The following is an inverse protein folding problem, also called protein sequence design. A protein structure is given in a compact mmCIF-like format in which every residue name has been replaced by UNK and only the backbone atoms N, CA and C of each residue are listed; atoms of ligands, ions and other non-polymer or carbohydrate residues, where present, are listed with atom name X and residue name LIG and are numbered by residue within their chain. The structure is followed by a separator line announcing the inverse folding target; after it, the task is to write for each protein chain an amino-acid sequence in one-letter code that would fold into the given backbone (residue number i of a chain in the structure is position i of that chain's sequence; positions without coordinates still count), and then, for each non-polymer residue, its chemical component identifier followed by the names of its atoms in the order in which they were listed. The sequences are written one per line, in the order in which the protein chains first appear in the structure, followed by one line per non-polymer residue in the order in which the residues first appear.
data_IF_871830354634
#
_entry.id   IF_871830354634
#
_cell.length_a   1.000
_cell.length_b   1.000
_cell.length_c   1.000
_cell.angle_alpha   90.00
_cell.angle_beta   90.00
_cell.angle_gamma   90.00
#
_symmetry.space_group_name_H-M   'P 1'
#
loop_
_entity.id
_entity.type
_entity.pdbx_description
1 polymer ?
#
# COMPACT_ATOMS: atom_id res chain seq x y z
N UNK A 1 -6.02 3.31 11.42
CA UNK A 1 -5.76 4.92 10.71
C UNK A 1 -5.05 4.45 9.24
N UNK A 2 -6.05 5.36 8.54
CA UNK A 2 -5.27 5.54 7.09
C UNK A 2 -4.97 7.15 6.44
N UNK A 3 -3.72 6.71 5.61
CA UNK A 3 -2.80 8.04 5.28
C UNK A 3 -3.05 7.42 3.81
N UNK A 4 -3.09 7.76 2.35
CA UNK A 4 -2.82 7.91 0.90
C UNK A 4 -1.54 8.49 0.39
N UNK A 5 -0.63 7.51 0.39
CA UNK A 5 0.77 7.92 -0.62
C UNK A 5 0.99 6.92 -1.45
N UNK A 6 2.30 7.67 -1.96
CA UNK A 6 3.02 7.01 -3.34
C UNK A 6 4.11 7.61 -3.73
N UNK A 7 5.08 7.75 -3.14
CA UNK A 7 6.42 8.23 -3.21
C UNK A 7 7.38 7.49 -4.44
N UNK A 8 6.68 6.74 -5.02
CA UNK A 8 7.65 5.81 -6.22
C UNK A 8 8.64 4.80 -5.62
N UNK A 9 9.14 5.05 -4.18
CA UNK A 9 10.45 4.46 -3.78
C UNK A 9 10.49 2.50 -3.71
N UNK A 10 11.57 2.17 -3.82
CA UNK A 10 11.45 0.35 -3.73
C UNK A 10 10.60 0.49 -2.17
N UNK A 11 9.60 -0.25 -2.53
CA UNK A 11 8.77 -0.88 -0.90
C UNK A 11 9.54 -1.67 -0.98
N UNK A 12 9.78 -1.47 0.72
CA UNK A 12 10.69 -2.24 1.92
C UNK A 12 10.42 -4.04 1.49
N UNK A 13 9.28 -4.75 1.48
CA UNK A 13 8.88 -5.83 0.85
C UNK A 13 9.71 -6.88 -0.03
N UNK A 14 10.06 -5.54 -0.96
CA UNK A 14 10.86 -6.01 -2.25
C UNK A 14 12.58 -6.24 -1.58
N UNK A 15 12.80 -5.98 -0.51
CA UNK A 15 14.15 -6.31 -0.38
C UNK A 15 14.30 -8.03 -0.36
N UNK A 16 15.30 -8.83 -0.26
CA UNK A 16 15.87 -10.28 0.10
C UNK A 16 15.23 -10.33 1.65
N UNK A 17 14.98 -11.58 2.08
CA UNK A 17 15.14 -11.90 3.31
C UNK A 17 14.09 -11.14 4.82
N UNK A 18 13.35 -10.14 4.13
CA UNK A 18 12.28 -9.88 4.54
C UNK A 18 11.22 -10.21 5.56
N UNK A 19 10.43 -11.30 5.04
CA UNK A 19 9.53 -12.80 4.96
C UNK A 19 9.83 -13.76 4.47
N UNK A 20 9.02 -14.56 5.02
CA UNK A 20 9.29 -15.97 4.22
C UNK A 20 8.17 -16.32 3.21
N UNK A 21 8.62 -16.40 2.04
CA UNK A 21 7.54 -15.81 0.99
C UNK A 21 8.45 -16.42 -0.66
N UNK A 22 7.57 -16.82 -1.52
CA UNK A 22 8.30 -17.51 -2.50
C UNK A 22 8.94 -16.38 -3.23
N UNK A 23 8.92 -15.05 -3.47
CA UNK A 23 9.65 -14.24 -3.88
C UNK A 23 9.42 -12.65 -3.12
N UNK A 24 10.38 -11.74 -2.95
CA UNK A 24 10.28 -10.53 -2.89
C UNK A 24 9.19 -9.65 -3.45
N UNK A 25 8.55 -8.37 -3.12
CA UNK A 25 7.50 -7.73 -3.64
C UNK A 25 8.33 -7.43 -5.21
N UNK A 26 7.89 -7.47 -6.17
CA UNK A 26 8.31 -7.14 -7.69
C UNK A 26 8.22 -5.64 -7.57
N UNK A 27 9.46 -5.04 -8.38
CA UNK A 27 9.69 -3.77 -8.57
C UNK A 27 9.85 -3.43 -10.05
N UNK A 28 10.09 -2.30 -10.59
CA UNK A 28 10.00 -2.13 -11.84
C UNK A 28 11.15 -0.91 -11.83
N UNK A 29 11.91 -0.76 -13.01
CA UNK A 29 12.64 0.25 -13.23
C UNK A 29 12.14 1.33 -13.74
N UNK A 30 12.63 2.64 -14.30
CA UNK A 30 12.49 3.91 -14.51
C UNK A 30 11.06 3.74 -15.56
N UNK A 31 11.50 2.77 -16.77
CA UNK A 31 10.55 2.74 -17.58
C UNK A 31 9.36 1.82 -17.51
N UNK A 32 9.61 1.50 -16.12
CA UNK A 32 8.09 -0.07 -16.15
C UNK A 32 8.36 -1.30 -16.20
N UNK A 33 9.88 -1.37 -16.79
CA UNK A 33 10.11 -3.16 -17.20
C UNK A 33 10.19 -3.56 -15.55
N UNK A 34 9.94 -5.06 -15.43
CA UNK A 34 10.12 -5.93 -14.06
C UNK A 34 11.29 -6.16 -13.70
N UNK A 35 11.79 -5.43 -12.74
CA UNK A 35 13.35 -5.80 -12.29
C UNK A 35 13.42 -7.58 -11.69
N UNK A 36 14.37 -7.85 -11.74
CA UNK A 36 14.50 -9.31 -11.31
C UNK A 36 15.66 -9.76 -10.27
N UNK A 37 16.07 -8.49 -10.05
CA UNK A 37 17.70 -8.51 -9.01
C UNK A 37 16.68 -7.72 -7.92
N UNK A 38 16.57 -8.63 -6.73
CA UNK A 38 15.48 -8.03 -5.24
C UNK A 38 16.45 -7.05 -4.55
N UNK A 39 18.03 -7.33 -5.09
CA UNK A 39 19.47 -5.89 -4.29
C UNK A 39 19.25 -4.78 -4.88
N UNK A 40 18.44 -4.57 -6.36
CA UNK A 40 18.88 -3.43 -7.34
C UNK A 40 18.45 -1.86 -6.38
N UNK A 41 19.69 -1.13 -6.21
CA UNK A 41 19.14 -0.34 -5.32
C UNK A 41 18.21 0.75 -5.70
N UNK A 42 17.30 1.16 -4.75
CA UNK A 42 16.08 2.08 -4.41
C UNK A 42 16.20 3.53 -5.01
N UNK A 43 15.50 3.88 -6.23
CA UNK A 43 15.17 5.09 -6.86
C UNK A 43 15.29 6.06 -5.59
N UNK A 44 15.07 5.88 -5.15
CA UNK A 44 15.26 6.66 -3.83
C UNK A 44 16.73 6.79 -3.03
N UNK A 45 17.30 6.00 -3.17
CA UNK A 45 18.65 6.04 -2.68
C UNK A 45 19.71 6.37 -3.72
N UNK A 46 19.44 6.81 -5.05
CA UNK A 46 20.27 6.81 -6.55
C UNK A 46 20.11 5.95 -7.31
N UNK A 47 19.52 4.16 -7.14
CA UNK A 47 18.73 3.23 -8.00
C UNK A 47 18.34 3.51 -9.09
N UNK A 48 18.06 2.06 -9.27
CA UNK A 48 16.48 2.17 -10.52
C UNK A 48 15.58 1.42 -9.91
N UNK A 49 15.25 0.75 -9.13
CA UNK A 49 14.40 0.55 -8.38
C UNK A 49 13.27 1.01 -7.45
N UNK A 50 11.77 0.86 -8.46
CA UNK A 50 10.35 1.77 -8.35
C UNK A 50 9.86 1.23 -8.30
N UNK A 51 8.54 1.29 -7.18
CA UNK A 51 7.43 0.70 -6.97
C UNK A 51 6.50 0.76 -8.67
N UNK A 52 6.08 -0.54 -9.03
CA UNK A 52 5.68 -0.28 -9.74
C UNK A 52 4.17 -0.31 -10.27
N UNK A 53 4.23 0.34 -11.48
CA UNK A 53 2.71 1.44 -11.56
C UNK A 53 1.56 0.70 -11.73
N UNK A 54 1.46 -0.56 -11.81
CA UNK A 54 0.42 -1.60 -11.70
C UNK A 54 0.51 -1.92 -10.29
N UNK A 55 1.01 -1.68 -9.61
CA UNK A 55 0.69 -1.33 -7.80
C UNK A 55 0.07 -0.31 -7.30
N UNK A 56 -1.54 -0.42 -8.21
CA UNK A 56 -2.23 0.83 -7.92
C UNK A 56 -3.71 0.05 -7.65
N UNK A 57 -4.67 0.78 -6.53
CA UNK A 57 -5.68 0.40 -6.34
C UNK A 57 -6.74 0.06 -7.64
N UNK A 58 -7.37 -0.54 -7.08
CA UNK A 58 -9.00 -1.13 -8.34
C UNK A 58 -10.00 -1.60 -7.63
N UNK A 59 -11.33 -1.15 -8.38
CA UNK A 59 -12.43 -1.29 -8.15
C UNK A 59 -12.77 -3.18 -8.21
N UNK A 60 -13.16 -3.71 -7.51
CA UNK A 60 -13.76 -5.22 -7.71
C UNK A 60 -15.38 -4.95 -8.03
N UNK A 61 -16.12 -4.22 -7.16
CA UNK A 61 -17.35 -4.46 -7.23
C UNK A 61 -17.73 -2.86 -6.33
N UNK A 62 -18.96 -2.04 -6.37
CA UNK A 62 -19.22 -1.12 -5.63
C UNK A 62 -19.11 -0.84 -4.17
N UNK A 63 -18.67 -1.80 -3.94
CA UNK A 63 -18.56 -2.30 -2.20
C UNK A 63 -17.41 -3.09 -1.95
N UNK A 64 -16.42 -3.21 -2.75
CA UNK A 64 -15.21 -4.20 -2.41
C UNK A 64 -14.41 -3.47 -3.32
N UNK A 65 -12.87 -2.97 -3.18
CA UNK A 65 -11.67 -2.54 -3.58
C UNK A 65 -10.42 -3.34 -3.34
N UNK A 66 -9.49 -3.59 -4.42
CA UNK A 66 -8.06 -4.36 -4.11
C UNK A 66 -7.26 -3.38 -4.27
N UNK A 67 -5.69 -3.41 -3.20
CA UNK A 67 -5.05 -2.30 -4.06
C UNK A 67 -3.59 -3.08 -2.48
N UNK A 68 -2.76 -1.80 -2.31
CA UNK A 68 -1.53 -2.52 -1.75
C UNK A 68 -1.19 -1.42 -0.41
N UNK A 69 -0.78 -1.31 0.87
CA UNK A 69 -0.41 -0.93 1.50
C UNK A 69 1.06 -0.50 2.36
N UNK A 70 1.41 0.61 2.60
CA UNK A 70 2.59 0.52 3.70
C UNK A 70 2.00 0.18 4.87
N UNK A 71 2.13 -0.50 6.23
CA UNK A 71 1.80 -0.73 7.47
C UNK A 71 2.56 -0.75 8.37
N UNK A 72 1.86 -0.47 9.61
CA UNK A 72 2.96 -0.81 11.20
C UNK A 72 1.77 -1.12 12.29
N UNK A 73 1.87 -2.89 12.37
CA UNK A 73 0.75 -3.26 13.01
C UNK A 73 1.46 -3.71 14.40
N UNK A 74 0.90 -3.41 15.40
CA UNK A 74 0.73 -3.49 16.49
C UNK A 74 1.20 -5.30 17.22
N UNK A 75 2.45 -4.87 17.99
CA UNK A 75 2.89 -6.14 17.83
C UNK A 75 3.55 -7.49 17.01
N UNK A 76 3.79 -6.62 15.87
CA UNK A 76 4.29 -7.04 14.62
C UNK A 76 5.40 -6.48 14.06
N UNK A 77 6.11 -7.19 12.80
CA UNK A 77 7.29 -6.59 12.66
C UNK A 77 7.55 -6.69 10.77
N UNK A 78 7.98 -6.75 9.78
CA UNK A 78 8.06 -6.68 8.35
C UNK A 78 7.60 -8.09 8.09
N UNK A 79 8.51 -9.14 9.11
CA UNK A 79 8.79 -10.58 9.15
C UNK A 79 7.14 -10.80 8.91
N UNK A 80 6.53 -10.69 9.86
CA UNK A 80 4.70 -10.73 9.75
C UNK A 80 4.10 -10.04 9.23
N UNK A 81 4.49 -9.17 8.67
CA UNK A 81 3.26 -8.45 7.83
C UNK A 81 3.73 -8.71 5.76
N UNK A 82 5.13 -8.46 5.77
CA UNK A 82 5.47 -8.33 4.58
C UNK A 82 4.55 -9.32 4.16
N UNK A 83 3.94 -9.23 1.99
CA UNK A 83 2.85 -9.56 1.61
C UNK A 83 1.97 -10.36 2.01
N UNK A 84 1.55 -10.08 3.56
CA UNK A 84 0.37 -10.11 4.22
C UNK A 84 -0.91 -9.76 3.46
N UNK A 85 -2.51 -9.91 3.90
CA UNK A 85 -3.18 -9.54 3.22
C UNK A 85 -4.11 -9.04 4.44
N UNK A 86 -4.67 -7.80 4.15
CA UNK A 86 -5.87 -7.59 5.07
C UNK A 86 -6.94 -6.80 4.71
N UNK A 87 -8.34 -7.36 5.27
CA UNK A 87 -9.39 -6.45 4.44
C UNK A 87 -9.82 -5.64 5.76
N UNK A 88 -10.08 -4.73 5.25
CA UNK A 88 -10.00 -3.39 5.77
C UNK A 88 -11.71 -2.98 5.38
N UNK A 89 -12.09 -2.79 6.89
CA UNK A 89 -13.67 -2.41 6.50
C UNK A 89 -13.90 -1.14 7.16
N UNK A 90 -14.45 -0.20 6.16
CA UNK A 90 -14.23 1.27 6.45
C UNK A 90 -15.65 1.63 7.45
N UNK A 91 -15.06 2.43 8.58
CA UNK A 91 -15.96 2.90 9.85
C UNK A 91 -16.53 4.45 9.96
N UNK A 92 -15.72 4.99 9.35
CA UNK A 92 -15.98 6.38 8.91
C UNK A 92 -15.73 7.03 7.65
N UNK A 93 -15.96 8.26 7.33
CA UNK A 93 -16.03 8.62 6.00
C UNK A 93 -16.93 8.54 5.24
N UNK A 94 -16.91 8.99 3.58
CA UNK A 94 -18.04 8.63 2.85
C UNK A 94 -17.92 7.21 1.98
N UNK A 95 -16.90 6.64 2.59
CA UNK A 95 -16.56 4.81 2.11
C UNK A 95 -17.10 3.99 3.35
N UNK A 96 -17.76 4.39 4.19
CA UNK A 96 -17.81 3.92 5.72
C UNK A 96 -19.15 2.82 4.82
N UNK A 97 -18.47 2.00 5.23
CA UNK A 97 -19.64 0.38 5.43
C UNK A 97 -18.82 -0.44 3.85
N UNK A 98 -17.91 -0.02 3.33
CA UNK A 98 -17.41 -0.36 1.88
C UNK A 98 -16.19 -1.47 2.88
N UNK A 99 -15.72 -2.32 1.81
CA UNK A 99 -14.30 -3.20 2.34
C UNK A 99 -13.36 -3.10 1.61
N UNK A 100 -12.13 -2.94 1.81
CA UNK A 100 -11.06 -2.60 0.20
C UNK A 100 -9.57 -4.27 1.16
N UNK A 101 -9.28 -4.98 0.21
CA UNK A 101 -8.31 -5.99 0.41
C UNK A 101 -6.70 -5.71 0.13
N UNK A 102 -5.93 -5.17 1.24
CA UNK A 102 -4.57 -4.80 0.91
C UNK A 102 -3.66 -6.01 1.08
N UNK A 103 -2.56 -6.03 0.28
CA UNK A 103 -1.24 -6.69 0.53
C UNK A 103 -0.61 -4.93 0.42
N UNK A 104 0.33 -5.91 2.18
CA UNK A 104 1.44 -5.55 2.62
C UNK A 104 2.23 -5.12 2.06
N UNK A 105 3.23 -4.20 1.12
CA UNK A 105 4.10 -3.99 0.65
C UNK A 105 4.96 -3.51 1.04
N UNK A 106 4.90 -2.62 1.81
CA UNK A 106 6.10 -1.68 2.43
C UNK A 106 5.63 -1.42 4.01
N UNK A 107 6.79 -0.77 4.81
CA UNK A 107 6.16 -0.67 5.92
C UNK A 107 6.22 1.32 6.18
N UNK A 108 5.44 1.59 7.16
CA UNK A 108 5.39 3.07 6.87
C UNK A 108 6.05 3.25 8.51
N UNK A 109 6.94 3.66 8.94
CA UNK A 109 7.73 3.59 10.10
C UNK A 109 7.55 4.68 11.07
N UNK A 110 6.94 5.81 10.52
CA UNK A 110 6.24 7.49 11.04
C UNK A 110 4.77 7.20 11.71
N UNK A 111 4.40 6.22 11.19
CA UNK A 111 2.80 5.65 12.05
C UNK A 111 2.37 5.12 12.80
N UNK A 112 1.79 5.92 13.65
CA UNK A 112 0.80 5.24 15.02
C UNK A 112 0.56 3.72 14.65
N UNK A 113 0.52 3.21 15.71
CA UNK A 113 -0.06 1.78 15.91
C UNK A 113 -1.50 1.05 15.39
N UNK A 114 -1.11 -0.06 14.41
CA UNK A 114 -2.34 -0.53 13.59
C UNK A 114 -2.38 0.67 12.42
N UNK A 115 -1.76 1.24 11.38
CA UNK A 115 -2.04 1.77 10.55
C UNK A 115 -1.67 1.35 9.02
N UNK A 116 -2.23 1.33 8.17
CA UNK A 116 -2.00 1.68 6.91
C UNK A 116 -1.85 2.84 5.87
N UNK A 117 -0.88 3.13 5.67
CA UNK A 117 -0.63 3.68 4.10
C UNK A 117 -1.18 3.25 3.01
N UNK A 118 -2.39 3.47 2.29
CA UNK A 118 -3.11 2.91 1.38
C UNK A 118 -2.27 3.43 -0.26
N UNK A 119 -1.23 3.02 -0.65
CA UNK A 119 -0.93 2.84 -1.94
C UNK A 119 -2.07 3.27 -3.40
N UNK A 120 -1.92 5.21 -3.02
CA UNK A 120 -3.06 6.08 -4.09
C UNK A 120 -1.66 6.29 -5.20
N UNK A 121 -1.98 6.30 -6.92
CA UNK A 121 -0.91 7.67 -7.15
C UNK A 121 -1.56 8.73 -7.21
N UNK A 122 -1.30 10.41 -6.48
CA UNK A 122 -1.86 11.22 -6.11
C UNK A 122 -2.20 11.27 -4.85
N UNK A 123 -1.59 10.91 -4.10
CA UNK A 123 -1.98 10.76 -2.69
C UNK A 123 -0.88 11.86 -1.72
N UNK A 124 0.13 12.02 -2.57
CA UNK A 124 1.17 12.91 -1.73
C UNK A 124 2.42 11.94 -1.87
N UNK A 125 3.81 12.59 -1.69
CA UNK A 125 4.94 11.90 -1.72
C UNK A 125 5.29 11.38 -0.27
N UNK A 126 4.62 12.09 0.81
CA UNK A 126 5.29 12.21 1.95
C UNK A 126 6.67 12.71 1.68
N UNK A 127 7.38 11.99 2.88
CA UNK A 127 8.96 12.40 3.52
C UNK A 127 10.25 12.20 2.28
N UNK A 128 9.60 10.95 1.41
CA UNK A 128 10.05 10.89 0.41
C UNK A 128 9.89 11.62 -1.46
N UNK A 129 10.72 13.22 -0.93
CA UNK A 129 10.19 13.58 -2.07
C UNK A 129 10.88 13.30 -4.15
N UNK A 130 11.89 12.50 -3.57
CA UNK A 130 12.77 12.26 -4.87
C UNK A 130 12.57 11.21 -5.97
N UNK A 131 11.75 10.58 -5.13
CA UNK A 131 11.43 8.82 -5.91
C UNK A 131 10.62 8.73 -7.09
N UNK A 132 9.30 9.80 -6.86
CA UNK A 132 8.18 10.01 -8.63
C UNK A 132 9.04 10.97 -9.14
N UNK A 133 10.02 12.41 -8.82
CA UNK A 133 11.04 13.05 -9.83
C UNK A 133 11.75 11.85 -10.34
N UNK A 134 12.44 11.01 -9.72
CA UNK A 134 13.75 10.43 -10.19
C UNK A 134 12.93 9.19 -11.18
N UNK A 135 11.79 8.62 -10.94
CA UNK A 135 11.15 8.25 -12.03
C UNK A 135 10.66 8.66 -13.00
N UNK A 136 9.67 9.40 -12.96
CA UNK A 136 9.24 10.35 -13.73
C UNK A 136 9.89 11.71 -14.59
N UNK A 137 10.65 12.34 -14.19
CA UNK A 137 11.29 13.62 -14.20
C UNK A 137 10.19 14.53 -13.89
N UNK A 138 9.60 15.65 -14.05
CA UNK A 138 8.68 16.49 -14.13
C UNK A 138 7.61 15.89 -13.60
N UNK A 139 7.47 15.35 -12.95
CA UNK A 139 6.63 14.97 -11.38
C UNK A 139 6.15 16.25 -10.80
N UNK A 140 4.54 16.47 -11.10
CA UNK A 140 4.20 17.56 -10.46
C UNK A 140 2.73 17.00 -9.23
N UNK A 141 2.81 15.79 -8.88
CA UNK A 141 1.91 14.73 -8.14
C UNK A 141 1.06 15.38 -7.49
N UNK A 142 0.67 16.78 -7.43
CA UNK A 142 0.36 17.78 -6.16
C UNK A 142 0.74 17.74 -4.91
N UNK A 143 0.43 18.40 -4.23
CA UNK A 143 0.73 18.38 -2.46
C UNK A 143 1.98 17.07 -1.75
N UNK A 144 3.42 17.53 -1.40
CA UNK A 144 4.04 16.61 -0.87
C UNK A 144 3.16 15.96 0.08
N UNK A 145 2.07 16.21 1.05
CA UNK A 145 1.22 15.23 1.48
C UNK A 145 -0.23 15.84 1.31
N UNK A 146 -0.94 14.52 0.90
CA UNK A 146 -2.35 14.92 0.69
C UNK A 146 -2.65 14.73 -1.32
N UNK A 147 -1.26 15.03 -1.97
CA UNK A 147 -0.74 14.93 -3.43
C UNK A 147 -2.15 15.82 -3.82
N UNK A 148 -2.59 15.53 -5.03
CA UNK A 148 -3.87 15.76 -6.03
C UNK A 148 -5.15 16.87 -5.60
N UNK A 149 -5.52 17.61 -5.25
CA UNK A 149 -6.51 18.58 -4.93
C UNK A 149 -7.73 18.07 -5.52
N UNK A 150 -7.73 17.82 -6.39
CA UNK A 150 -8.92 17.52 -7.62
C UNK A 150 -9.06 16.61 -8.60
N UNK A 151 -9.96 15.43 -8.83
CA UNK A 151 -9.73 14.71 -9.61
C UNK A 151 -9.37 15.08 -11.04
N UNK A 152 -9.61 16.17 -11.53
CA UNK A 152 -9.10 16.62 -12.92
C UNK A 152 -7.19 16.84 -13.12
N UNK A 153 -6.76 16.79 -11.64
CA UNK A 153 -5.46 17.30 -11.53
C UNK A 153 -4.41 15.40 -12.09
N UNK A 154 -5.30 14.37 -12.23
CA UNK A 154 -4.91 13.17 -12.38
C UNK A 154 -4.50 13.02 -13.53
N UNK A 155 -5.36 13.78 -14.30
CA UNK A 155 -4.63 14.03 -16.04
C UNK A 155 -3.25 14.12 -15.91
N UNK A 156 -2.52 15.21 -15.26
CA UNK A 156 -1.38 15.66 -15.14
C UNK A 156 0.07 14.73 -14.22
N UNK A 157 -0.57 13.47 -14.21
CA UNK A 157 0.38 12.18 -13.39
C UNK A 157 0.79 11.55 -15.23
N UNK A 158 1.70 10.52 -14.69
CA UNK A 158 2.09 9.60 -15.90
C UNK A 158 0.54 8.86 -16.17
N UNK A 159 0.61 8.55 -17.47
CA UNK A 159 -0.61 7.87 -18.17
C UNK A 159 -0.71 6.45 -17.09
N UNK A 160 -0.08 5.44 -16.91
CA UNK A 160 0.42 4.33 -16.32
C UNK A 160 -0.36 4.51 -14.63
N UNK A 161 -0.63 5.86 -14.01
CA UNK A 161 -0.99 6.16 -13.01
C UNK A 161 -2.27 6.40 -12.83
N UNK A 162 -2.97 6.99 -13.79
CA UNK A 162 -4.32 7.92 -13.94
C UNK A 162 -5.17 7.20 -13.04
N UNK A 163 -5.45 5.82 -13.80
CA UNK A 163 -6.32 5.12 -13.31
C UNK A 163 -6.39 4.91 -12.04
N UNK A 164 -5.16 4.75 -11.13
CA UNK A 164 -4.83 4.63 -9.72
C UNK A 164 -5.66 6.10 -8.98
N UNK A 165 -4.91 7.14 -9.40
CA UNK A 165 -5.52 7.99 -9.29
C UNK A 165 -7.35 8.62 -9.18
N UNK A 166 -7.68 8.21 -10.30
CA UNK A 166 -9.05 8.44 -10.87
C UNK A 166 -10.07 8.03 -9.40
N UNK A 167 -9.46 6.55 -9.31
CA UNK A 167 -9.63 5.33 -7.70
C UNK A 167 -10.50 5.65 -6.72
N UNK A 168 -9.03 6.91 -6.52
CA UNK A 168 -9.08 7.96 -5.27
C UNK A 168 -10.56 8.94 -5.08
N UNK A 169 -11.19 9.39 -6.65
CA UNK A 169 -12.24 10.11 -6.27
C UNK A 169 -13.11 9.52 -6.96
N UNK A 170 -12.91 8.57 -7.24
CA UNK A 170 -14.46 7.69 -7.74
C UNK A 170 -15.20 6.68 -7.12
N UNK A 171 -14.11 5.48 -6.82
CA UNK A 171 -14.84 4.93 -5.21
C UNK A 171 -14.49 5.36 -4.47
N UNK A 172 -13.14 5.37 -3.54
CA UNK A 172 -12.69 5.84 -2.52
C UNK A 172 -13.68 7.41 -1.95
N UNK A 173 -14.22 8.21 -2.99
CA UNK A 173 -14.96 9.08 -2.54
C UNK A 173 -14.20 10.43 -2.08
N UNK A 174 -12.98 10.91 -2.35
CA UNK A 174 -11.89 11.24 -1.66
C UNK A 174 -11.60 11.80 -0.42
N UNK A 175 -11.95 10.39 0.16
CA UNK A 175 -12.55 10.29 1.91
C UNK A 175 -10.82 10.56 2.37
N UNK A 176 -11.32 11.26 3.54
CA UNK A 176 -9.69 12.02 4.26
C UNK A 176 -9.85 10.67 5.25
N UNK A 177 -8.48 10.36 5.21
CA UNK A 177 -8.09 9.47 6.55
C UNK A 177 -9.28 8.15 7.17
N UNK A 178 -10.38 7.80 6.53
CA UNK A 178 -11.20 7.02 7.46
C UNK A 178 -10.65 6.04 8.35
N UNK A 179 -11.20 5.82 9.75
CA UNK A 179 -11.13 4.79 10.00
C UNK A 179 -11.48 3.69 9.92
N UNK A 180 -10.72 2.22 10.38
CA UNK A 180 -11.26 1.08 9.48
C UNK A 180 -10.98 0.51 10.57
N UNK A 181 -11.72 -0.91 10.86
CA UNK A 181 -11.66 -2.44 11.20
C UNK A 181 -10.88 -3.03 10.45
N UNK A 182 -9.98 -4.04 10.76
CA UNK A 182 -9.02 -4.63 9.63
C UNK A 182 -8.91 -6.02 10.17
N UNK A 183 -8.74 -7.16 9.30
CA UNK A 183 -8.75 -8.71 9.82
C UNK A 183 -7.19 -8.88 9.00
N UNK A 184 -6.42 -9.69 9.14
CA UNK A 184 -5.56 -10.81 8.21
C UNK A 184 -6.73 -11.71 7.27
N UNK A 185 -6.72 -11.47 6.03
CA UNK A 185 -7.33 -12.59 5.13
C UNK A 185 -6.28 -13.36 4.19
N UNK A 186 -6.75 -14.49 3.89
CA UNK A 186 -5.65 -15.15 2.66
C UNK A 186 -5.72 -14.12 1.21
N UNK A 187 -4.61 -13.86 0.92
CA UNK A 187 -4.65 -12.62 -0.43
C UNK A 187 -5.10 -13.48 -1.37
N UNK A 188 -6.15 -12.58 -2.16
CA UNK A 188 -6.50 -12.97 -3.60
C UNK A 188 -5.41 -12.52 -4.59
N UNK A 189 -5.68 -14.00 -5.79
CA UNK A 189 -4.53 -14.06 -6.37
C UNK A 189 -4.54 -13.10 -7.30
N UNK A 190 -6.01 -12.08 -7.72
CA UNK A 190 -5.34 -11.05 -8.40
C UNK A 190 -4.72 -9.67 -7.98
N UNK A 191 -4.40 -9.77 -6.30
CA UNK A 191 -3.45 -8.73 -5.61
C UNK A 191 -1.94 -9.38 -5.85
N UNK A 192 -1.52 -10.74 -5.32
CA UNK A 192 -0.44 -11.44 -5.32
C UNK A 192 0.05 -12.01 -6.95
N UNK A 193 -0.65 -11.99 -7.78
CA UNK A 193 -0.11 -11.66 -9.38
C UNK A 193 0.34 -10.12 -9.84
N UNK A 194 0.10 -9.58 -9.06
CA UNK A 194 0.37 -8.00 -9.73
C UNK A 194 2.01 -7.72 -8.47
N UNK A 195 2.13 -8.20 -7.29
CA UNK A 195 2.95 -8.24 -6.80
C UNK A 195 4.18 -8.93 -6.67
N UNK A 196 3.89 -10.41 -7.31
CA UNK A 196 4.55 -11.65 -7.34
C UNK A 196 4.54 -12.39 -6.15
N UNK A 197 4.48 -11.31 -4.71
CA UNK A 197 4.71 -11.43 -3.80
C UNK A 197 3.44 -12.37 -2.52
N UNK A 198 3.90 -14.19 -2.33
CA UNK A 198 3.25 -14.84 -1.64
C UNK A 198 3.88 -15.55 -0.36
N UNK A 199 3.16 -15.28 0.65
CA UNK A 199 3.58 -15.78 1.98
C UNK A 199 3.45 -17.11 1.88
N UNK A 200 4.67 -18.22 2.08
CA UNK A 200 4.66 -19.40 2.17
C UNK A 200 4.00 -20.20 3.48
N UNK A 201 4.04 -19.25 4.53
CA UNK A 201 3.04 -19.58 5.71
C UNK A 201 1.89 -18.89 5.62
N UNK A 202 1.13 -18.58 4.56
CA UNK A 202 -0.16 -18.28 4.49
C UNK A 202 -1.01 -19.11 4.84
N UNK A 203 -2.12 -18.78 5.49
CA UNK A 203 -2.85 -19.92 6.51
C UNK A 203 -2.42 -20.54 7.69
N UNK A 204 -1.69 -19.97 8.40
CA UNK A 204 -1.12 -19.60 10.02
C UNK A 204 -1.44 -18.24 10.21
N UNK A 205 -2.47 -18.24 10.14
CA UNK A 205 -2.93 -17.33 10.76
C UNK A 205 -2.41 -17.05 12.18
N UNK A 206 -1.56 -16.37 12.80
CA UNK A 206 -1.16 -15.96 14.38
C UNK A 206 -2.48 -15.96 15.22
N UNK A 207 -3.04 -17.07 15.92
CA UNK A 207 -3.65 -16.78 16.68
C UNK A 207 -4.24 -15.93 17.25
N UNK A 208 -5.67 -15.57 16.83
CA UNK A 208 -5.80 -14.32 17.42
C UNK A 208 -5.89 -13.96 19.32
N UNK A 209 -5.01 -13.08 19.41
CA UNK A 209 -4.70 -12.92 20.68
C UNK A 209 -6.37 -12.09 21.34
N UNK A 210 -6.97 -13.40 21.32
CA UNK A 210 -8.46 -13.15 22.16
C UNK A 210 -7.76 -11.48 23.10
N UNK A 211 -9.12 -10.10 22.91
CA UNK A 211 -9.16 -9.42 24.53
C UNK A 211 -9.19 -10.15 25.45
N UNK A 212 -8.13 -10.29 26.51
CA UNK A 212 -7.95 -10.77 28.08
C UNK A 212 -9.52 -9.65 28.86
N UNK A 213 -10.51 -11.05 28.28
CA UNK A 213 -11.16 -10.59 29.68
C UNK A 213 -10.54 -10.22 31.20
N UNK A 214 -11.77 -8.86 31.52
CA UNK A 214 -11.67 -8.43 32.49
C UNK A 214 -11.45 -9.34 33.88
N UNK A 215 -11.09 -8.61 34.98
CA UNK A 215 -11.67 -9.27 36.21
C UNK A 215 -11.33 -7.48 37.06
N UNK A 216 -12.45 -7.73 37.80
CA UNK A 216 -13.24 -6.78 39.12
C UNK A 216 -12.41 -6.41 39.78
N UNK A 217 -12.79 -5.30 40.70
CA UNK A 217 -12.19 -4.70 41.79
C UNK A 217 -12.55 -5.16 42.63
N UNK A 218 -11.96 -4.62 43.99
CA UNK A 218 -12.31 -4.31 45.37
C UNK A 218 -11.80 -3.31 45.80
#
# INVERSE_FOLDING_TARGET
MIESNRDCCKPSCSWSGKADVNTPVRTCNRQGTLLTDPNAVSGCDGGDSFTCTNMSPWIVDDNTAYGFAAVNIAGGNERTWCCECYELAFTSGPVAGKKMIVQATNTGGDLGHNHFDIMMPGGGLGWFTHGCPAQFGSWDGGAQYGGVANRDQCYQLPCALVKGCLWRFDWFQNADNPSVNFKQVTCPTAITNVSGCTRRDAGKAPAQVAPGGTCTGA
#
